data_IF_123352414760
#
_entry.id   IF_123352414760
#
_cell.length_a   1.000
_cell.length_b   1.000
_cell.length_c   1.000
_cell.angle_alpha   90.00
_cell.angle_beta   90.00
_cell.angle_gamma   90.00
#
_symmetry.space_group_name_H-M   'P 1'
#
loop_
_entity.id
_entity.type
_entity.pdbx_description
1 polymer ?
#
# COMPACT_ATOMS: atom_id res chain seq x y z
N UNK A 1 -21.73 1.95 25.22
CA UNK A 1 -20.30 2.97 25.38
C UNK A 1 -19.79 2.82 24.30
N UNK A 2 -20.24 3.71 23.08
CA UNK A 2 -19.53 3.88 21.74
C UNK A 2 -17.90 4.82 21.78
N UNK A 3 -18.09 5.54 22.97
CA UNK A 3 -16.80 5.75 23.11
C UNK A 3 -15.50 4.99 23.49
N UNK A 4 -15.88 4.68 24.22
CA UNK A 4 -14.95 3.82 25.12
C UNK A 4 -14.64 2.04 24.16
N UNK A 5 -15.45 2.34 23.42
CA UNK A 5 -15.26 1.09 22.43
C UNK A 5 -14.24 1.61 21.32
N UNK A 6 -14.36 2.47 20.53
CA UNK A 6 -13.49 3.33 19.88
C UNK A 6 -11.81 3.63 20.72
N UNK A 7 -11.96 3.86 21.86
CA UNK A 7 -10.91 4.09 22.61
C UNK A 7 -10.09 2.72 22.82
N UNK A 8 -10.86 1.76 23.06
CA UNK A 8 -10.41 0.25 23.19
C UNK A 8 -9.79 -0.24 21.81
N UNK A 9 -10.29 0.15 20.28
CA UNK A 9 -10.23 -0.41 19.28
C UNK A 9 -8.75 -0.13 18.91
N UNK A 10 -8.73 1.69 19.42
CA UNK A 10 -7.62 1.99 18.87
C UNK A 10 -6.13 2.11 19.68
N UNK A 11 -6.48 1.68 20.73
CA UNK A 11 -5.38 0.74 21.92
C UNK A 11 -4.74 -0.72 21.41
N UNK A 12 -5.79 -1.38 20.98
CA UNK A 12 -5.44 -2.96 20.91
C UNK A 12 -5.04 -2.66 19.20
N UNK A 13 -5.43 -2.19 18.05
CA UNK A 13 -4.82 -1.90 16.99
C UNK A 13 -3.45 -1.66 16.51
N UNK A 14 -2.78 -1.24 17.99
CA UNK A 14 -1.54 -1.03 17.82
C UNK A 14 -0.88 -2.18 17.21
N UNK A 15 0.19 -2.57 16.69
CA UNK A 15 1.13 -3.81 16.73
C UNK A 15 1.92 -3.78 18.24
N UNK A 16 1.83 -4.60 19.23
CA UNK A 16 2.95 -4.64 20.20
C UNK A 16 4.34 -4.52 19.96
N UNK A 17 4.79 -4.99 18.73
CA UNK A 17 5.85 -4.80 17.80
C UNK A 17 6.09 -4.53 16.56
N UNK A 18 7.46 -3.99 16.41
CA UNK A 18 7.61 -3.53 14.66
C UNK A 18 7.99 -4.85 14.17
N UNK A 19 7.56 -6.01 14.41
CA UNK A 19 7.92 -7.24 13.53
C UNK A 19 6.91 -6.97 12.03
N UNK A 20 5.61 -6.32 12.00
CA UNK A 20 4.62 -5.91 10.88
C UNK A 20 5.63 -5.04 9.89
N UNK A 21 6.31 -4.13 10.32
CA UNK A 21 7.12 -2.95 9.59
C UNK A 21 8.44 -3.78 9.44
N UNK A 22 8.73 -4.78 9.66
CA UNK A 22 10.12 -4.63 9.27
C UNK A 22 9.65 -6.16 8.15
N UNK A 23 9.01 -7.56 8.73
CA UNK A 23 8.72 -8.15 7.60
C UNK A 23 8.16 -7.24 5.91
N UNK A 24 7.14 -6.30 6.63
CA UNK A 24 6.81 -5.59 5.35
C UNK A 24 8.47 -4.74 4.57
N UNK A 25 9.16 -4.51 4.90
CA UNK A 25 9.91 -3.88 4.51
C UNK A 25 11.49 -5.02 3.84
N UNK A 26 11.20 -6.25 4.89
CA UNK A 26 11.96 -6.99 4.29
C UNK A 26 11.42 -8.36 3.05
N UNK A 27 10.04 -7.79 2.95
CA UNK A 27 9.37 -8.63 1.84
C UNK A 27 9.18 -7.85 0.47
N UNK A 28 9.41 -5.93 0.64
CA UNK A 28 9.69 -5.37 0.41
C UNK A 28 10.61 -4.97 -0.64
N UNK A 29 12.23 -5.57 0.17
CA UNK A 29 12.98 -5.21 -0.44
C UNK A 29 13.23 -6.29 -1.73
N UNK A 30 12.40 -6.80 -2.57
CA UNK A 30 12.11 -7.12 -3.82
C UNK A 30 11.68 -5.99 -4.71
N UNK A 31 10.91 -5.16 -4.11
CA UNK A 31 10.23 -4.54 -4.81
C UNK A 31 11.58 -2.72 -4.87
N UNK A 32 11.77 -2.97 -3.92
CA UNK A 32 12.86 -1.99 -3.49
C UNK A 32 14.00 -2.53 -3.93
N UNK A 33 14.56 -3.18 -4.19
CA UNK A 33 15.83 -4.04 -4.96
C UNK A 33 16.32 -4.22 -6.50
N UNK A 34 16.94 -3.19 -6.67
CA UNK A 34 17.26 -3.28 -8.09
C UNK A 34 16.72 -3.61 -9.43
N UNK A 35 15.92 -3.48 -9.17
CA UNK A 35 14.87 -3.73 -11.08
C UNK A 35 14.10 -2.44 -11.54
N UNK A 36 13.66 -1.54 -10.24
CA UNK A 36 13.03 -0.70 -10.23
C UNK A 36 13.60 0.54 -9.65
N UNK A 37 15.22 1.00 -10.27
CA UNK A 37 15.40 2.39 -9.62
C UNK A 37 14.97 3.62 -10.10
N UNK A 38 13.48 3.52 -10.93
CA UNK A 38 12.76 4.61 -11.18
C UNK A 38 11.72 4.58 -10.13
N UNK A 39 11.31 3.71 -9.88
CA UNK A 39 9.95 3.77 -9.58
C UNK A 39 9.72 5.40 -8.61
N UNK A 40 8.96 6.34 -8.18
CA UNK A 40 8.92 7.26 -7.16
C UNK A 40 8.51 6.88 -5.31
N UNK A 41 8.81 7.55 -4.76
CA UNK A 41 8.39 6.68 -3.24
C UNK A 41 6.67 6.69 -3.24
N UNK A 42 5.86 7.61 -4.14
CA UNK A 42 4.51 7.79 -3.90
C UNK A 42 4.06 6.33 -4.88
N UNK A 43 4.74 5.64 -5.93
CA UNK A 43 4.29 4.64 -6.44
C UNK A 43 4.62 3.35 -5.51
N UNK A 44 6.16 3.44 -4.92
CA UNK A 44 6.43 2.31 -3.64
C UNK A 44 5.47 2.00 -2.78
N UNK A 45 5.15 2.86 -2.55
CA UNK A 45 3.88 3.23 -1.25
C UNK A 45 2.35 2.14 -1.71
N UNK A 46 1.85 3.08 -3.19
CA UNK A 46 0.80 2.40 -3.72
C UNK A 46 0.92 1.04 -4.06
N UNK A 47 2.07 0.38 -4.50
CA UNK A 47 2.33 -1.13 -4.41
C UNK A 47 2.33 -1.78 -3.38
N UNK A 48 2.49 -1.19 -2.17
CA UNK A 48 3.00 -1.86 -0.47
C UNK A 48 1.17 -1.66 -0.42
N UNK A 49 0.54 -1.00 -0.42
CA UNK A 49 -0.72 -0.68 0.01
C UNK A 49 -2.10 -2.10 -1.14
N UNK A 50 -1.99 -1.75 -2.18
CA UNK A 50 -2.29 -2.99 -3.27
C UNK A 50 -2.41 -4.58 -3.28
N UNK A 51 -0.69 -4.14 -2.74
CA UNK A 51 -0.09 -5.96 -2.07
C UNK A 51 -1.11 -6.39 -0.98
N UNK A 52 -1.20 -5.76 0.17
CA UNK A 52 -1.96 -5.60 1.49
C UNK A 52 -3.46 -6.32 1.15
N UNK A 53 -3.76 -4.88 0.44
CA UNK A 53 -5.53 -5.50 0.01
C UNK A 53 -5.58 -6.48 -0.59
N UNK A 54 -4.56 -6.88 -1.66
CA UNK A 54 -5.27 -8.26 -2.24
C UNK A 54 -4.92 -9.60 -1.22
N UNK A 55 -4.16 -9.49 -0.45
CA UNK A 55 -4.32 -10.74 0.73
C UNK A 55 -5.67 -10.34 1.38
N UNK A 56 -5.99 -8.75 1.49
CA UNK A 56 -7.21 -9.10 2.42
C UNK A 56 -8.18 -9.14 1.52
N UNK A 57 -8.56 -9.65 0.18
CA UNK A 57 -9.14 -9.91 -0.46
C UNK A 57 -10.09 -8.56 -0.74
N UNK A 58 -9.45 -6.81 -0.48
CA UNK A 58 -10.40 -5.99 -0.58
C UNK A 58 -10.33 -5.44 -2.26
N UNK A 59 -9.04 -6.36 -3.42
CA UNK A 59 -9.48 -6.05 -4.97
C UNK A 59 -9.39 -7.20 -5.36
N UNK A 60 -10.26 -6.59 -6.69
CA UNK A 60 -10.95 -8.06 -7.45
C UNK A 60 -9.65 -8.13 -8.26
N UNK A 61 -9.78 -9.55 -8.87
CA UNK A 61 -8.33 -9.93 -9.87
C UNK A 61 -8.84 -9.16 -11.20
N UNK A 62 -10.60 -9.12 -11.91
CA UNK A 62 -10.99 -8.58 -12.55
C UNK A 62 -10.28 -7.10 -12.43
N UNK A 63 -10.48 -6.18 -12.03
CA UNK A 63 -9.99 -4.83 -11.45
C UNK A 63 -8.13 -4.75 -12.22
N UNK A 64 -7.75 -5.74 -11.37
CA UNK A 64 -6.40 -5.88 -11.32
C UNK A 64 -5.94 -6.08 -13.10
N UNK A 65 -6.66 -7.03 -13.65
CA UNK A 65 -5.92 -7.44 -14.69
C UNK A 65 -6.97 -6.49 -15.90
N UNK A 66 -7.70 -5.68 -15.63
CA UNK A 66 -8.00 -4.34 -17.14
C UNK A 66 -7.12 -3.44 -16.50
N UNK A 67 -6.22 -3.00 -15.44
CA UNK A 67 -5.71 -2.23 -15.07
C UNK A 67 -4.19 -2.49 -15.79
N UNK A 68 -3.79 -3.71 -15.59
CA UNK A 68 -2.44 -4.96 -16.44
C UNK A 68 -2.71 -4.20 -18.23
N UNK A 69 -3.62 -4.43 -18.57
CA UNK A 69 -4.33 -4.47 -19.62
C UNK A 69 -3.66 -2.87 -20.31
N UNK A 70 -4.44 -1.67 -19.46
CA UNK A 70 -3.83 -0.28 -19.85
C UNK A 70 -2.39 -0.29 -20.22
N UNK A 71 -2.02 0.50 -21.37
CA UNK A 71 -0.99 1.21 -21.96
C UNK A 71 -0.23 2.11 -20.74
N UNK A 72 1.26 1.84 -20.91
CA UNK A 72 1.86 2.85 -20.08
C UNK A 72 1.62 4.10 -20.07
N UNK A 73 1.49 4.81 -18.71
CA UNK A 73 1.30 6.80 -18.94
C UNK A 73 2.32 6.99 -19.74
N UNK A 74 1.94 7.63 -21.05
CA UNK A 74 2.94 8.37 -21.43
C UNK A 74 3.68 9.41 -20.91
N UNK A 75 4.22 9.29 -20.15
CA UNK A 75 4.72 10.71 -19.13
C UNK A 75 5.69 10.07 -18.00
N UNK A 76 7.04 10.69 -17.74
CA UNK A 76 7.82 10.36 -16.70
C UNK A 76 7.35 11.43 -15.41
N UNK A 77 6.38 11.96 -15.51
CA UNK A 77 5.76 13.45 -14.61
C UNK A 77 4.76 12.42 -13.07
N UNK A 78 5.44 12.34 -12.05
CA UNK A 78 4.89 12.10 -10.30
C UNK A 78 3.86 12.87 -10.60
N UNK A 79 2.95 12.23 -11.21
CA UNK A 79 1.52 12.68 -10.45
C UNK A 79 1.29 12.46 -9.02
N UNK A 80 1.58 13.57 -8.39
CA UNK A 80 1.21 14.06 -7.30
C UNK A 80 -0.33 13.32 -6.56
N UNK A 81 -0.13 12.52 -5.82
CA UNK A 81 -1.60 11.80 -5.55
C UNK A 81 -2.22 13.25 -4.62
N UNK A 82 -3.11 13.17 -4.64
CA UNK A 82 -4.33 14.44 -3.78
C UNK A 82 -3.78 13.92 -2.26
N UNK A 83 -3.34 14.73 -1.04
CA UNK A 83 -3.21 14.52 0.17
C UNK A 83 -4.56 14.06 0.65
N UNK A 84 -3.99 12.72 1.40
CA UNK A 84 -5.46 11.59 1.65
C UNK A 84 -5.53 10.87 1.20
N UNK A 85 -5.28 10.12 -0.15
CA UNK A 85 -5.84 8.93 -1.05
C UNK A 85 -5.51 8.12 -0.70
N UNK A 86 -4.41 8.12 0.59
CA UNK A 86 -4.04 6.96 1.38
C UNK A 86 -4.67 6.58 2.68
N UNK A 87 -5.71 7.70 3.05
CA UNK A 87 -6.43 7.57 4.37
C UNK A 87 -7.52 6.78 4.12
N UNK A 88 -7.69 5.45 5.22
CA UNK A 88 -8.47 4.78 5.03
C UNK A 88 -9.69 4.98 5.81
#
# INVERSE_FOLDING_TARGET
YPLLSCMAINYLSIPATSVDVECLFSHGRILLSHIRNRLSVQTIRALLCLKSWSQLGLVKDADVRKVAAMDDVEGKEEVELPVGWDVI
#
